data_IF_316615956884
#
_entry.id   IF_316615956884
#
_cell.length_a   1.000
_cell.length_b   1.000
_cell.length_c   1.000
_cell.angle_alpha   90.00
_cell.angle_beta   90.00
_cell.angle_gamma   90.00
#
_symmetry.space_group_name_H-M   'P 1'
#
loop_
_entity.id
_entity.type
_entity.pdbx_description
1 polymer ?
#
# COMPACT_ATOMS: atom_id res chain seq x y z
N UNK A 1 8.65 -5.93 -8.16
CA UNK A 1 8.18 -6.46 -7.21
C UNK A 1 8.10 -7.68 -6.91
N UNK A 2 8.00 -8.83 -7.91
CA UNK A 2 7.92 -10.46 -7.79
C UNK A 2 9.40 -10.82 -6.56
N UNK A 3 10.49 -10.19 -7.42
CA UNK A 3 11.67 -10.31 -6.41
C UNK A 3 12.01 -10.40 -5.31
N UNK A 4 11.36 -9.10 -5.02
CA UNK A 4 11.24 -8.56 -3.38
C UNK A 4 10.92 -9.34 -2.16
N UNK A 5 9.22 -9.85 -3.18
CA UNK A 5 8.70 -10.87 -2.78
C UNK A 5 9.19 -12.26 -2.04
N UNK A 6 9.83 -12.70 -3.07
CA UNK A 6 10.38 -14.25 -3.16
C UNK A 6 11.96 -13.94 -2.03
N UNK A 7 12.57 -13.13 -2.71
CA UNK A 7 14.34 -12.99 -2.07
C UNK A 7 14.03 -12.13 -0.99
N UNK A 8 14.08 -11.07 -1.04
CA UNK A 8 13.86 -10.13 -0.40
C UNK A 8 13.05 -10.67 1.01
N UNK A 9 11.87 -10.59 1.18
CA UNK A 9 10.58 -11.29 2.17
C UNK A 9 10.61 -12.44 2.22
N UNK A 10 11.30 -13.01 1.71
CA UNK A 10 11.42 -14.34 1.72
C UNK A 10 10.46 -15.51 1.59
N UNK A 11 9.52 -15.20 0.66
CA UNK A 11 8.21 -16.03 0.66
C UNK A 11 8.40 -17.13 -0.10
N UNK A 12 9.33 -17.10 -1.04
CA UNK A 12 10.31 -18.35 -1.64
C UNK A 12 11.14 -19.32 -1.31
N UNK A 13 12.02 -18.80 -0.93
CA UNK A 13 13.32 -19.42 0.01
C UNK A 13 12.78 -20.48 0.56
N UNK A 14 13.97 -21.30 0.84
CA UNK A 14 13.97 -22.59 1.72
C UNK A 14 13.43 -22.38 3.16
N UNK A 15 13.94 -21.52 3.82
CA UNK A 15 14.04 -21.10 5.07
C UNK A 15 12.13 -20.46 5.61
N UNK A 16 12.04 -19.89 4.14
CA UNK A 16 10.34 -18.08 4.51
C UNK A 16 10.96 -17.37 5.57
N UNK A 17 11.92 -17.23 5.61
CA UNK A 17 12.25 -15.94 6.38
C UNK A 17 13.29 -15.21 5.65
N UNK A 18 12.96 -13.81 5.71
CA UNK A 18 13.32 -12.68 4.77
C UNK A 18 13.81 -11.67 5.72
N UNK A 19 13.61 -10.10 5.48
CA UNK A 19 14.10 -9.37 6.36
C UNK A 19 13.07 -8.39 7.08
N UNK A 20 11.95 -9.05 7.28
CA UNK A 20 10.77 -8.75 8.37
C UNK A 20 10.17 -10.10 8.93
N UNK A 21 11.27 -10.70 8.78
CA UNK A 21 10.82 -12.43 9.37
C UNK A 21 10.01 -12.74 8.73
N UNK A 22 9.31 -14.35 8.96
CA UNK A 22 8.71 -15.64 8.19
C UNK A 22 7.16 -14.75 8.11
N UNK A 23 6.57 -14.17 6.82
CA UNK A 23 5.81 -13.59 6.71
C UNK A 23 4.67 -15.14 6.01
N UNK A 24 3.71 -14.91 6.92
CA UNK A 24 2.34 -16.05 6.86
C UNK A 24 1.36 -15.70 5.62
N UNK A 25 1.03 -14.22 5.02
CA UNK A 25 0.51 -13.73 4.07
C UNK A 25 0.94 -12.41 3.83
N UNK A 26 0.35 -12.17 2.98
CA UNK A 26 0.68 -10.75 1.77
C UNK A 26 0.14 -10.26 0.77
N UNK A 27 -0.18 -8.86 0.63
CA UNK A 27 -1.52 -8.20 -0.42
C UNK A 27 -0.39 -7.08 -0.56
N UNK A 28 -0.27 -6.83 -1.87
CA UNK A 28 0.32 -5.73 -2.47
C UNK A 28 -0.72 -5.58 -3.67
N UNK A 29 -0.75 -4.03 -3.76
CA UNK A 29 -1.05 -3.12 -4.87
C UNK A 29 -0.05 -2.63 -5.68
N UNK A 30 -0.22 -2.36 -6.82
CA UNK A 30 0.43 -1.05 -7.57
C UNK A 30 -0.35 -0.12 -8.17
N UNK A 31 -0.04 1.24 -7.64
CA UNK A 31 -0.48 2.25 -8.33
C UNK A 31 -0.02 3.59 -9.06
N UNK A 32 -0.48 3.67 -10.03
CA UNK A 32 0.25 4.94 -10.19
C UNK A 32 -0.31 6.05 -10.00
N UNK A 33 0.83 7.25 -9.83
CA UNK A 33 0.24 8.47 -8.98
C UNK A 33 0.57 9.72 -10.39
N UNK A 34 -0.47 10.44 -9.76
CA UNK A 34 -0.78 11.46 -11.27
C UNK A 34 0.60 12.54 -11.75
N UNK A 35 1.56 12.14 -10.78
CA UNK A 35 3.16 12.51 -10.89
C UNK A 35 4.08 11.87 -11.60
N UNK A 36 3.46 10.44 -12.29
CA UNK A 36 3.79 9.86 -13.22
C UNK A 36 4.95 8.92 -12.09
N UNK A 37 5.03 8.66 -10.85
CA UNK A 37 5.59 7.15 -10.21
C UNK A 37 4.95 6.16 -10.42
N UNK A 38 4.91 4.85 -10.01
CA UNK A 38 3.87 4.02 -9.35
C UNK A 38 5.05 3.46 -8.09
N UNK A 39 3.75 3.27 -7.29
CA UNK A 39 4.21 3.16 -5.68
C UNK A 39 3.09 1.65 -5.34
N UNK A 40 3.69 1.15 -4.69
CA UNK A 40 3.05 -0.17 -3.75
C UNK A 40 2.76 -0.33 -3.04
N UNK A 41 1.75 -0.29 -2.63
CA UNK A 41 0.85 -0.56 -0.77
C UNK A 41 1.19 -1.79 -0.44
N UNK A 42 1.24 -2.14 0.64
CA UNK A 42 1.69 -3.90 0.76
C UNK A 42 1.35 -3.81 2.52
N UNK A 43 0.73 -5.25 2.70
CA UNK A 43 -0.39 -5.51 3.92
C UNK A 43 0.57 -7.06 3.91
N UNK A 44 1.66 -7.47 5.28
CA UNK A 44 2.35 -8.47 5.27
C UNK A 44 1.61 -8.60 6.47
N UNK A 45 0.94 -9.82 6.62
CA UNK A 45 1.07 -10.55 8.18
C UNK A 45 1.91 -11.63 8.62
N UNK A 46 2.67 -11.08 9.49
CA UNK A 46 3.90 -11.85 10.10
C UNK A 46 3.32 -13.35 10.48
N UNK A 47 4.19 -14.54 10.57
CA UNK A 47 4.04 -15.58 10.94
C UNK A 47 3.82 -15.89 12.27
N UNK A 48 3.24 -16.35 13.14
CA UNK A 48 2.95 -16.45 14.62
C UNK A 48 2.67 -15.51 15.13
N UNK A 49 2.23 -14.34 14.41
CA UNK A 49 1.95 -12.90 15.59
C UNK A 49 0.47 -13.50 15.88
N UNK A 50 -0.15 -12.80 16.92
CA UNK A 50 -1.12 -12.77 17.91
C UNK A 50 -2.16 -12.67 17.03
N UNK A 51 -3.64 -13.29 16.92
CA UNK A 51 -4.69 -13.12 16.52
C UNK A 51 -5.41 -12.04 16.76
N UNK A 52 -5.48 -11.78 18.34
CA UNK A 52 -5.93 -10.70 18.76
C UNK A 52 -5.31 -9.35 19.87
N UNK A 53 -6.01 -8.85 20.29
CA UNK A 53 -5.30 -7.66 20.95
C UNK A 53 -5.30 -8.68 22.40
N UNK A 54 -6.07 -9.64 22.75
CA UNK A 54 -6.63 -10.18 23.52
C UNK A 54 -5.20 -11.16 23.93
N UNK A 55 -5.06 -12.09 22.54
CA UNK A 55 -3.98 -13.12 22.44
C UNK A 55 -2.98 -12.28 22.90
N UNK A 56 -2.48 -11.01 22.37
CA UNK A 56 -1.02 -10.64 22.41
C UNK A 56 -0.89 -10.73 23.90
N UNK A 57 -1.87 -10.16 24.87
CA UNK A 57 -2.55 -9.74 26.27
C UNK A 57 -2.06 -11.12 27.31
N UNK A 58 -2.54 -12.19 27.09
CA UNK A 58 -2.49 -13.53 27.10
C UNK A 58 -0.74 -13.58 27.17
N UNK A 59 -0.13 -13.70 25.99
CA UNK A 59 1.00 -13.89 25.46
C UNK A 59 2.05 -13.68 26.48
N UNK A 60 1.95 -11.91 26.87
CA UNK A 60 2.60 -11.02 27.26
C UNK A 60 2.15 -11.53 28.86
N UNK A 61 1.14 -11.78 29.57
CA UNK A 61 1.29 -12.42 30.77
C UNK A 61 1.63 -14.10 31.11
N UNK A 62 1.53 -14.43 30.41
CA UNK A 62 1.74 -16.04 30.45
C UNK A 62 2.97 -16.12 30.07
N UNK A 63 3.43 -15.77 29.31
CA UNK A 63 5.03 -15.81 28.93
C UNK A 63 6.35 -14.49 29.11
N UNK A 64 6.99 -14.69 30.41
CA UNK A 64 7.62 -13.98 30.83
C UNK A 64 8.55 -13.09 29.63
N UNK A 65 9.59 -13.81 28.83
CA UNK A 65 10.35 -13.50 27.89
C UNK A 65 9.27 -13.16 26.21
N UNK A 66 8.16 -12.62 26.44
CA UNK A 66 7.45 -12.59 24.89
C UNK A 66 7.59 -11.03 24.78
N UNK A 67 8.07 -9.99 25.88
CA UNK A 67 8.04 -8.86 25.69
C UNK A 67 9.09 -8.56 25.28
N UNK A 68 9.96 -9.17 25.36
CA UNK A 68 11.59 -8.84 25.22
C UNK A 68 12.05 -8.95 23.93
N UNK A 69 11.51 -10.21 23.65
CA UNK A 69 11.61 -11.16 22.14
C UNK A 69 11.10 -10.33 21.38
N UNK A 70 10.20 -9.41 21.24
CA UNK A 70 9.06 -8.87 20.64
C UNK A 70 9.48 -7.81 20.45
N UNK A 71 9.95 -7.03 21.33
CA UNK A 71 10.90 -5.31 20.99
C UNK A 71 12.31 -5.77 20.66
N UNK A 72 12.90 -6.71 20.76
CA UNK A 72 13.83 -6.82 19.81
C UNK A 72 13.74 -7.03 18.67
N UNK A 73 12.84 -8.18 18.15
CA UNK A 73 12.41 -8.32 16.79
C UNK A 73 11.79 -6.85 16.11
N UNK A 74 11.23 -6.19 16.83
CA UNK A 74 10.62 -4.69 15.88
C UNK A 74 11.94 -3.79 15.93
N UNK A 75 12.99 -3.88 16.28
CA UNK A 75 14.36 -3.56 16.97
C UNK A 75 15.10 -3.98 15.77
N UNK A 76 15.35 -4.93 15.08
CA UNK A 76 15.85 -5.83 13.92
C UNK A 76 14.93 -5.09 12.61
N UNK A 77 13.63 -4.92 12.85
CA UNK A 77 13.23 -5.01 11.63
C UNK A 77 12.75 -3.55 11.19
N UNK A 78 12.46 -2.63 11.90
CA UNK A 78 11.94 -1.15 11.78
C UNK A 78 13.32 0.00 12.23
N UNK A 79 13.49 0.64 11.40
CA UNK A 79 14.42 1.85 12.08
C UNK A 79 13.73 3.03 11.58
N UNK A 80 13.90 3.76 12.35
CA UNK A 80 13.61 5.51 12.62
C UNK A 80 14.20 6.20 13.16
N UNK A 81 15.73 5.92 12.49
CA UNK A 81 17.05 6.35 12.71
C UNK A 81 18.26 6.43 11.95
N UNK A 82 18.95 7.32 11.17
CA UNK A 82 19.92 7.49 10.63
C UNK A 82 20.88 6.24 10.86
N UNK A 83 21.88 5.68 10.08
CA UNK A 83 23.19 5.32 10.19
C UNK A 83 24.29 6.31 10.80
N UNK A 84 24.47 5.41 12.32
CA UNK A 84 25.89 6.30 12.61
C UNK A 84 26.90 6.63 12.00
N UNK A 85 27.84 7.75 12.27
CA UNK A 85 28.95 7.55 11.22
C UNK A 85 28.69 8.22 9.87
N UNK A 86 27.57 8.98 9.63
CA UNK A 86 27.21 8.87 8.16
C UNK A 86 27.40 11.04 8.13
N UNK A 87 27.28 11.22 6.57
CA UNK A 87 27.24 12.55 7.22
C UNK A 87 25.66 13.08 6.30
N UNK A 88 24.95 14.37 6.67
CA UNK A 88 24.34 14.79 5.46
C UNK A 88 23.84 14.90 4.35
N UNK A 89 23.71 14.67 3.41
CA UNK A 89 23.45 14.11 2.11
C UNK A 89 23.56 15.66 1.34
N UNK A 90 24.17 16.23 0.42
CA UNK A 90 24.78 17.64 -0.10
C UNK A 90 24.27 16.92 -1.62
N UNK A 91 23.10 17.78 -1.90
CA UNK A 91 23.13 17.66 -3.26
C UNK A 91 24.07 18.81 -3.87
N UNK A 92 24.49 18.59 -4.86
CA UNK A 92 25.78 19.82 -5.53
C UNK A 92 24.79 19.47 -6.85
N UNK A 93 23.82 21.15 -7.09
CA UNK A 93 23.53 21.28 -8.38
C UNK A 93 24.41 20.88 -9.84
N UNK A 94 23.74 19.84 -10.72
CA UNK A 94 24.33 19.42 -12.33
C UNK A 94 25.67 18.17 -11.93
N UNK A 95 25.70 18.05 -10.63
CA UNK A 95 26.69 16.60 -10.69
C UNK A 95 25.62 15.42 -10.42
N UNK A 96 26.23 14.46 -11.44
CA UNK A 96 25.56 13.13 -11.58
C UNK A 96 25.35 12.50 -9.99
N UNK A 97 24.59 12.28 -9.56
CA UNK A 97 24.21 11.46 -8.36
C UNK A 97 25.34 9.94 -8.69
N UNK A 98 26.12 10.10 -7.33
CA UNK A 98 27.33 9.12 -7.35
C UNK A 98 26.94 8.51 -5.95
N UNK A 99 26.83 7.03 -6.11
CA UNK A 99 26.44 5.98 -5.65
C UNK A 99 27.19 5.63 -4.18
N UNK A 100 27.41 6.18 -3.14
CA UNK A 100 28.30 6.07 -1.64
C UNK A 100 29.45 4.61 -2.08
N UNK A 101 30.46 4.89 -1.48
CA UNK A 101 31.20 3.63 -1.38
C UNK A 101 30.20 2.16 -0.33
N UNK A 102 30.05 3.69 0.78
CA UNK A 102 30.26 2.82 1.83
C UNK A 102 28.71 2.86 2.05
N UNK A 103 28.36 1.86 2.71
CA UNK A 103 26.54 1.15 3.24
C UNK A 103 25.61 2.28 3.19
N UNK A 104 26.33 2.37 4.59
CA UNK A 104 25.78 3.24 5.53
C UNK A 104 25.57 5.06 4.88
N UNK A 105 26.52 5.62 4.71
CA UNK A 105 26.48 6.10 3.55
C UNK A 105 25.31 6.29 2.75
N UNK A 106 25.25 5.56 1.65
CA UNK A 106 24.18 5.26 0.73
C UNK A 106 23.14 5.05 1.49
N UNK A 107 23.03 4.46 2.38
CA UNK A 107 21.44 4.18 3.28
C UNK A 107 21.03 5.85 3.19
N UNK A 108 21.75 6.82 4.07
CA UNK A 108 21.64 7.87 4.54
C UNK A 108 20.81 8.99 3.14
N UNK A 109 21.71 8.85 2.04
CA UNK A 109 21.86 9.67 1.09
C UNK A 109 20.35 9.21 0.55
N UNK A 110 20.25 7.97 0.47
CA UNK A 110 18.74 7.39 0.18
C UNK A 110 17.73 7.87 1.07
N UNK A 111 18.07 7.81 2.30
CA UNK A 111 16.52 8.37 3.47
C UNK A 111 15.73 9.62 2.84
N UNK A 112 17.34 10.53 2.82
CA UNK A 112 17.30 11.78 2.79
C UNK A 112 16.95 12.84 1.21
N UNK A 113 17.09 11.47 -0.02
CA UNK A 113 17.06 11.50 -1.36
C UNK A 113 15.52 11.16 -1.86
N UNK A 114 15.07 9.99 -1.03
CA UNK A 114 13.66 9.17 -1.85
C UNK A 114 12.74 9.73 -1.10
N UNK A 115 12.75 11.41 0.09
CA UNK A 115 11.68 11.33 0.76
C UNK A 115 10.80 10.41 1.87
N UNK A 116 11.93 9.77 2.58
CA UNK A 116 12.24 8.88 3.75
C UNK A 116 11.68 9.94 4.94
N UNK A 117 12.64 11.18 4.79
CA UNK A 117 12.73 12.03 5.58
C UNK A 117 11.74 13.01 5.23
N UNK A 118 10.82 12.99 6.22
CA UNK A 118 9.32 14.25 6.07
C UNK A 118 9.88 15.59 5.74
N UNK A 119 9.44 16.64 5.28
CA UNK A 119 9.14 17.84 5.24
C UNK A 119 8.06 18.53 4.73
N UNK A 120 7.21 19.08 5.84
CA UNK A 120 6.61 19.88 5.58
C UNK A 120 5.97 20.64 4.11
N UNK A 121 5.19 20.29 3.77
CA UNK A 121 5.07 21.29 2.33
C UNK A 121 3.25 21.57 2.21
N UNK A 122 2.93 21.69 1.31
CA UNK A 122 1.44 22.41 1.52
C UNK A 122 0.27 20.85 1.24
N UNK A 123 0.78 19.61 0.77
CA UNK A 123 -0.14 18.62 1.14
C UNK A 123 0.38 18.02 2.64
N UNK A 124 0.76 18.67 3.32
CA UNK A 124 0.50 18.14 4.75
C UNK A 124 -0.44 18.57 5.77
N UNK A 125 -1.42 19.91 4.74
CA UNK A 125 -2.44 20.44 5.49
C UNK A 125 -3.32 20.76 4.27
N UNK A 126 -3.45 19.67 3.44
CA UNK A 126 -4.44 19.59 2.39
C UNK A 126 -6.14 19.18 2.84
N UNK A 127 -5.74 18.69 3.93
CA UNK A 127 -7.18 18.62 4.88
C UNK A 127 -8.04 19.61 5.39
N UNK A 128 -7.12 21.09 5.70
CA UNK A 128 -7.30 21.64 6.93
C UNK A 128 -7.86 22.94 5.75
N UNK A 129 -9.17 23.62 6.07
CA UNK A 129 -9.86 24.31 5.22
C UNK A 129 -9.00 25.99 5.38
N UNK A 130 -8.83 26.53 4.02
CA UNK A 130 -7.78 27.74 4.07
C UNK A 130 -7.67 28.67 4.72
N UNK A 131 -9.23 28.83 5.35
CA UNK A 131 -9.48 29.48 6.32
C UNK A 131 -8.67 29.92 7.60
N UNK A 132 -8.32 28.96 7.63
CA UNK A 132 -7.45 28.62 9.20
C UNK A 132 -5.96 28.39 9.35
N UNK A 133 -5.42 28.27 7.96
CA UNK A 133 -4.23 27.87 7.32
C UNK A 133 -3.55 28.63 7.95
N UNK A 134 -3.89 29.95 8.66
CA UNK A 134 -2.45 30.81 9.46
C UNK A 134 -2.76 30.56 11.07
N UNK A 135 -3.61 29.35 11.05
CA UNK A 135 -3.56 28.92 12.54
C UNK A 135 -2.58 27.62 12.67
N UNK A 136 -2.44 26.99 11.41
CA UNK A 136 -1.49 25.86 11.46
C UNK A 136 0.12 25.90 12.09
N UNK A 137 -0.57 24.98 12.98
CA UNK A 137 1.17 24.39 13.96
C UNK A 137 1.62 23.39 13.20
N UNK A 138 2.59 23.41 12.36
CA UNK A 138 3.14 22.07 11.36
C UNK A 138 3.25 21.06 11.78
N UNK A 139 3.81 21.39 13.30
CA UNK A 139 3.85 20.15 14.09
C UNK A 139 3.06 18.97 14.40
N UNK A 140 2.06 19.95 14.70
CA UNK A 140 0.74 19.15 15.31
C UNK A 140 -0.47 18.77 14.37
N UNK A 141 -0.03 19.92 13.11
CA UNK A 141 -1.37 19.83 12.20
C UNK A 141 -0.97 18.68 10.66
N UNK A 142 -0.01 18.82 10.45
CA UNK A 142 0.51 17.85 9.61
C UNK A 142 -0.35 16.06 9.82
N UNK A 143 -1.09 16.29 8.36
CA UNK A 143 -1.72 15.05 8.39
C UNK A 143 -1.02 13.89 8.54
N UNK A 144 0.18 13.54 8.46
CA UNK A 144 1.04 12.17 8.48
C UNK A 144 1.25 12.23 10.19
N UNK A 145 1.19 12.89 10.77
CA UNK A 145 1.51 12.76 12.28
C UNK A 145 2.89 12.94 12.72
N UNK A 146 3.57 14.28 11.58
CA UNK A 146 5.46 14.59 12.19
C UNK A 146 5.41 15.33 12.25
N UNK A 147 6.85 15.60 13.10
CA UNK A 147 7.20 14.71 13.84
C UNK A 147 6.64 14.11 14.97
N UNK A 148 7.37 13.09 14.90
CA UNK A 148 6.59 11.76 16.11
C UNK A 148 7.64 12.43 17.30
N UNK A 149 6.91 11.94 18.40
CA UNK A 149 7.93 12.04 19.44
C UNK A 149 9.22 11.38 19.52
N UNK A 150 10.34 11.44 20.22
CA UNK A 150 11.26 10.91 20.22
C UNK A 150 11.28 9.77 21.57
N UNK A 151 11.28 8.72 21.11
CA UNK A 151 11.68 7.04 22.14
C UNK A 151 13.27 6.84 22.14
N UNK A 152 13.43 6.94 23.03
CA UNK A 152 14.77 6.21 23.32
C UNK A 152 15.34 4.65 23.36
N UNK A 153 13.92 3.69 23.30
CA UNK A 153 13.77 2.43 23.21
C UNK A 153 12.21 1.89 22.98
N UNK A 154 12.56 0.62 22.31
CA UNK A 154 11.47 0.07 22.17
C UNK A 154 10.59 -0.70 23.18
N UNK A 155 9.52 -0.38 23.75
CA UNK A 155 8.85 -0.68 24.88
C UNK A 155 7.20 -0.94 24.84
N UNK A 156 6.74 -1.59 25.77
CA UNK A 156 4.75 -1.28 25.55
C UNK A 156 4.48 -0.55 26.93
N UNK A 157 3.87 0.57 26.81
CA UNK A 157 3.35 1.71 27.45
C UNK A 157 1.96 0.94 28.39
N UNK A 158 1.56 2.00 29.10
CA UNK A 158 0.40 1.57 30.51
C UNK A 158 -0.50 1.06 29.65
N UNK A 159 -0.73 1.10 28.38
CA UNK A 159 -2.27 0.86 27.75
C UNK A 159 -1.83 -0.66 27.10
N UNK A 160 -0.77 -1.16 27.08
CA UNK A 160 -0.03 -2.48 26.76
C UNK A 160 -0.01 -2.29 24.93
N UNK A 161 0.13 -0.96 24.98
CA UNK A 161 0.36 -0.93 23.16
C UNK A 161 2.01 -0.50 22.64
N UNK A 162 2.30 -1.21 21.51
CA UNK A 162 4.00 -1.48 21.52
C UNK A 162 4.13 0.01 20.99
N UNK A 163 5.42 0.99 21.26
CA UNK A 163 5.88 2.04 20.98
C UNK A 163 7.67 1.76 20.66
N UNK A 164 7.23 2.20 19.33
CA UNK A 164 8.94 1.98 18.62
C UNK A 164 9.98 2.98 18.94
N UNK A 165 10.88 2.40 19.25
CA UNK A 165 12.36 3.63 18.97
C UNK A 165 12.28 4.45 18.08
N UNK A 166 12.46 5.73 18.35
CA UNK A 166 12.39 6.86 17.62
C UNK A 166 13.39 7.96 18.10
N UNK A 167 14.43 7.86 16.76
CA UNK A 167 15.67 8.67 17.19
C UNK A 167 15.67 10.21 16.28
N UNK A 168 14.40 10.02 15.31
CA UNK A 168 14.31 11.40 14.17
C UNK A 168 12.75 11.08 13.79
N UNK A 169 12.63 12.34 14.44
CA UNK A 169 10.67 12.35 14.77
C UNK A 169 10.82 12.34 13.55
N UNK A 170 11.23 13.04 11.94
CA UNK A 170 10.98 13.06 10.47
C UNK A 170 11.39 12.07 9.90
N UNK A 171 11.72 11.23 10.29
CA UNK A 171 12.45 10.10 9.10
C UNK A 171 11.10 9.17 9.53
N UNK A 172 10.50 8.63 8.65
CA UNK A 172 9.30 7.49 8.28
C UNK A 172 10.34 5.89 8.75
N UNK A 173 9.75 5.18 9.50
CA UNK A 173 10.21 3.65 9.51
C UNK A 173 10.27 3.30 8.20
N UNK A 174 11.23 2.33 8.28
CA UNK A 174 11.91 1.46 7.29
C UNK A 174 12.67 0.73 7.80
N UNK A 175 12.76 -0.70 6.79
CA UNK A 175 13.78 -1.33 6.91
C UNK A 175 15.07 -1.21 6.01
N UNK A 176 16.36 -1.05 6.69
CA UNK A 176 17.62 -0.87 6.18
C UNK A 176 17.71 -1.68 4.35
N UNK A 177 17.32 -2.25 4.78
CA UNK A 177 17.95 -3.26 3.29
C UNK A 177 16.69 -3.72 2.84
N UNK A 178 15.48 -3.32 2.55
CA UNK A 178 14.27 -2.93 2.22
C UNK A 178 14.37 -2.00 1.30
N UNK A 179 15.11 -0.63 2.23
CA UNK A 179 14.78 0.45 1.21
C UNK A 179 16.02 0.39 0.59
N UNK A 180 17.33 -0.24 1.01
CA UNK A 180 18.85 -0.12 -0.17
C UNK A 180 18.58 -1.08 -1.57
N UNK A 181 17.71 -2.20 -1.28
CA UNK A 181 17.41 -3.22 -2.55
C UNK A 181 16.06 -2.43 -3.68
N UNK A 182 15.02 -1.42 -2.81
CA UNK A 182 14.61 -0.83 -3.50
C UNK A 182 14.57 0.79 -4.20
N UNK A 183 15.40 0.90 -3.54
CA UNK A 183 16.03 2.66 -3.90
C UNK A 183 15.38 3.52 -4.02
N UNK A 184 13.99 3.77 -2.96
CA UNK A 184 12.26 4.53 -3.20
C UNK A 184 12.45 4.13 -1.33
N UNK A 185 11.48 5.61 -0.80
CA UNK A 185 10.69 5.16 0.51
C UNK A 185 9.74 4.04 0.58
N UNK A 186 9.88 3.63 1.63
CA UNK A 186 9.48 2.51 2.33
C UNK A 186 8.45 2.42 3.29
N UNK A 187 8.01 3.49 3.77
CA UNK A 187 7.45 3.62 5.06
C UNK A 187 6.51 2.46 5.66
N UNK A 188 7.62 2.13 5.99
CA UNK A 188 7.14 0.58 6.94
C UNK A 188 6.46 1.05 8.42
N UNK A 189 5.23 0.46 8.52
CA UNK A 189 4.74 0.36 9.70
C UNK A 189 3.97 -0.45 10.20
N UNK A 190 4.14 -0.81 11.83
CA UNK A 190 3.66 -1.44 12.41
C UNK A 190 1.97 -1.39 12.66
N UNK A 191 1.02 -2.49 12.41
CA UNK A 191 -0.31 -2.50 12.39
C UNK A 191 -0.75 -3.73 13.37
N UNK A 192 -1.01 -3.05 14.64
CA UNK A 192 -1.11 -4.03 15.87
C UNK A 192 -3.18 -3.97 16.05
N UNK A 193 -3.40 -4.46 16.06
CA UNK A 193 -5.18 -5.32 16.49
C UNK A 193 -5.56 -4.50 16.88
N UNK A 194 -6.95 -4.53 16.05
CA UNK A 194 -7.93 -3.71 16.67
C UNK A 194 -8.49 -2.08 15.86
N UNK A 195 -8.52 -1.29 16.00
CA UNK A 195 -9.31 -0.61 14.88
C UNK A 195 -8.41 0.47 14.18
N UNK A 196 -6.96 0.37 14.19
CA UNK A 196 -5.79 0.83 13.80
C UNK A 196 -5.84 -0.33 12.58
N UNK A 197 -5.76 -1.43 12.98
CA UNK A 197 -5.64 -2.71 12.00
C UNK A 197 -6.90 -2.39 11.06
N UNK A 198 -8.35 -2.08 11.19
CA UNK A 198 -9.20 -2.19 10.53
C UNK A 198 -9.26 -0.56 9.71
N UNK A 199 -8.93 0.10 10.14
CA UNK A 199 -8.31 0.94 9.67
C UNK A 199 -7.30 1.22 8.35
N UNK A 200 -6.10 0.32 8.47
CA UNK A 200 -4.91 0.11 7.87
C UNK A 200 -5.84 -1.17 6.76
N UNK A 201 -6.54 -1.58 6.74
CA UNK A 201 -7.35 -2.40 5.94
C UNK A 201 -8.21 -2.12 5.12
N UNK A 202 -9.14 -0.81 6.17
CA UNK A 202 -9.92 0.09 5.32
C UNK A 202 -9.03 1.06 4.10
N UNK A 203 -8.09 1.48 4.29
CA UNK A 203 -7.36 2.51 3.42
C UNK A 203 -6.70 1.79 2.61
N UNK A 204 -6.23 0.22 2.70
CA UNK A 204 -5.61 -0.90 1.88
C UNK A 204 -6.53 -1.06 0.58
N UNK A 205 -7.98 -1.42 1.52
CA UNK A 205 -8.82 -1.59 0.27
C UNK A 205 -9.15 -0.29 -0.93
N UNK A 206 -9.30 0.65 -0.33
CA UNK A 206 -9.41 2.23 -0.70
C UNK A 206 -8.14 1.83 -2.27
N UNK A 207 -6.95 1.45 -1.79
CA UNK A 207 -5.97 1.45 -2.64
C UNK A 207 -6.08 0.50 -3.78
N UNK A 208 -7.13 -0.71 -3.45
CA UNK A 208 -7.21 -1.50 -4.15
C UNK A 208 -7.82 -1.19 -5.22
N UNK A 209 -9.50 -0.52 -4.94
CA UNK A 209 -9.98 -0.26 -5.45
C UNK A 209 -10.09 1.07 -6.60
N UNK A 210 -9.23 1.43 -6.15
CA UNK A 210 -9.09 3.25 -6.72
C UNK A 210 -9.18 3.45 -8.07
N UNK A 211 -8.78 2.36 -8.91
CA UNK A 211 -8.54 1.86 -9.74
C UNK A 211 -9.63 1.38 -10.78
N UNK A 212 -10.30 0.94 -9.41
CA UNK A 212 -11.95 0.28 -10.56
C UNK A 212 -12.71 1.42 -10.64
N UNK A 213 -13.94 0.88 -11.64
CA UNK A 213 -14.77 1.87 -12.19
C UNK A 213 -16.05 1.90 -11.14
N UNK A 214 -16.51 3.20 -10.20
CA UNK A 214 -17.62 3.15 -9.62
C UNK A 214 -18.55 2.07 -10.05
N UNK A 215 -19.20 1.41 -8.98
CA UNK A 215 -20.11 0.58 -9.42
C UNK A 215 -21.55 1.26 -10.05
N UNK A 216 -21.70 2.60 -9.66
CA UNK A 216 -23.27 2.97 -10.25
C UNK A 216 -22.53 3.30 -11.57
N UNK A 217 -21.67 3.47 -12.46
CA UNK A 217 -21.02 3.92 -13.48
C UNK A 217 -21.28 2.48 -14.25
N UNK A 218 -20.66 1.20 -13.63
CA UNK A 218 -20.39 -0.20 -14.04
C UNK A 218 -22.34 -0.49 -14.38
N UNK A 219 -22.80 0.07 -13.58
CA UNK A 219 -24.64 -0.28 -13.38
C UNK A 219 -25.24 0.47 -14.70
N UNK A 220 -25.21 1.76 -14.74
CA UNK A 220 -25.56 2.45 -15.38
C UNK A 220 -25.20 2.42 -17.28
N UNK A 221 -23.89 1.82 -17.45
CA UNK A 221 -23.53 1.13 -18.69
C UNK A 221 -24.27 -0.07 -18.91
N UNK A 222 -24.45 -0.79 -18.49
CA UNK A 222 -24.98 -2.44 -18.16
C UNK A 222 -26.61 -2.17 -18.38
N UNK A 223 -27.11 -1.30 -17.66
CA UNK A 223 -28.57 -0.81 -17.64
C UNK A 223 -29.25 -0.05 -19.16
N UNK A 224 -28.40 0.96 -19.92
CA UNK A 224 -27.94 1.74 -20.93
C UNK A 224 -27.77 0.75 -22.08
N UNK A 225 -27.30 -0.38 -21.85
CA UNK A 225 -26.72 -1.45 -23.21
C UNK A 225 -28.18 -2.48 -23.52
N UNK A 226 -28.24 -3.21 -22.10
CA UNK A 226 -29.93 -3.35 -22.21
C UNK A 226 -30.88 -2.44 -22.77
N UNK A 227 -31.32 -1.56 -22.36
CA UNK A 227 -32.41 -0.43 -22.97
C UNK A 227 -32.34 -0.33 -24.00
N UNK A 228 -30.81 -0.36 -24.66
CA UNK A 228 -30.87 -0.08 -26.17
C UNK A 228 -31.25 -1.09 -26.89
N UNK A 229 -30.63 -2.42 -26.55
CA UNK A 229 -31.09 -3.55 -27.51
C UNK A 229 -32.72 -4.24 -26.99
N UNK A 230 -32.96 -3.71 -26.08
CA UNK A 230 -34.55 -3.93 -26.19
C UNK A 230 -35.66 -3.21 -26.89
N UNK A 231 -34.31 -1.90 -27.15
CA UNK A 231 -35.32 -0.75 -28.36
C UNK A 231 -35.12 -0.96 -29.65
N UNK A 232 -34.19 -1.73 -29.74
CA UNK A 232 -33.32 -2.34 -31.20
C UNK A 232 -32.52 -3.60 -31.21
N UNK A 233 -33.53 -4.55 -30.78
CA UNK A 233 -33.31 -6.21 -30.88
C UNK A 233 -32.26 -6.65 -32.54
N UNK A 234 -30.99 -7.30 -32.40
CA UNK A 234 -30.76 -7.99 -33.63
C UNK A 234 -31.82 -8.65 -33.72
N UNK A 235 -31.74 -9.00 -35.22
CA UNK A 235 -32.80 -9.60 -36.04
C UNK A 235 -31.57 -10.83 -36.72
N UNK A 236 -31.91 -12.03 -37.21
CA UNK A 236 -31.40 -12.90 -38.05
C UNK A 236 -31.85 -12.64 -39.58
N UNK A 237 -31.56 -13.53 -39.98
CA UNK A 237 -32.33 -13.63 -41.96
C UNK A 237 -33.82 -13.94 -41.71
N UNK A 238 -33.99 -14.59 -40.77
CA UNK A 238 -35.76 -14.84 -41.03
C UNK A 238 -36.32 -13.58 -39.75
N UNK A 239 -35.67 -12.53 -39.55
CA UNK A 239 -36.09 -11.56 -38.74
C UNK A 239 -36.48 -12.00 -36.98
N UNK A 240 -36.32 -13.35 -36.69
CA UNK A 240 -36.16 -13.51 -35.32
C UNK A 240 -35.01 -13.07 -34.24
N UNK A 241 -35.45 -12.90 -33.56
CA UNK A 241 -34.22 -12.24 -32.37
C UNK A 241 -33.20 -13.33 -32.58
N UNK A 242 -32.08 -12.74 -32.37
CA UNK A 242 -30.85 -13.50 -32.63
C UNK A 242 -29.94 -13.18 -30.99
N UNK A 243 -30.68 -14.21 -29.77
CA UNK A 243 -30.31 -14.15 -28.90
C UNK A 243 -28.41 -14.52 -28.49
N UNK A 244 -27.99 -14.59 -29.70
CA UNK A 244 -26.31 -15.18 -29.68
C UNK A 244 -25.72 -13.55 -29.80
N UNK A 245 -26.59 -13.04 -30.87
CA UNK A 245 -25.86 -11.81 -31.72
C UNK A 245 -26.35 -10.48 -30.15
N UNK A 246 -27.70 -10.69 -29.65
CA UNK A 246 -28.05 -9.57 -28.27
C UNK A 246 -27.03 -9.96 -27.45
N UNK A 247 -26.40 -10.72 -26.81
CA UNK A 247 -25.93 -11.11 -25.64
C UNK A 247 -24.36 -10.93 -26.56
N UNK A 248 -23.69 -10.87 -27.39
CA UNK A 248 -22.09 -10.33 -27.82
C UNK A 248 -22.36 -9.05 -27.89
N UNK A 249 -23.53 -8.08 -28.35
CA UNK A 249 -23.68 -6.64 -28.90
C UNK A 249 -24.18 -6.08 -27.41
N UNK A 250 -24.49 -6.26 -25.81
CA UNK A 250 -24.57 -6.21 -24.64
C UNK A 250 -23.06 -6.39 -23.97
N UNK A 251 -22.37 -7.29 -24.50
CA UNK A 251 -21.08 -7.11 -23.89
C UNK A 251 -20.37 -6.00 -24.36
N UNK A 252 -20.09 -5.73 -25.92
CA UNK A 252 -19.26 -5.02 -26.39
C UNK A 252 -20.14 -3.19 -26.32
N UNK A 253 -21.36 -2.71 -26.13
CA UNK A 253 -21.65 -1.71 -25.93
C UNK A 253 -21.30 -1.40 -24.53
N UNK A 254 -21.87 -2.21 -23.61
CA UNK A 254 -21.11 -2.03 -21.93
C UNK A 254 -19.71 -2.05 -22.14
N UNK A 255 -18.99 -3.00 -22.98
CA UNK A 255 -17.57 -2.80 -22.59
C UNK A 255 -17.08 -1.21 -23.10
N UNK A 256 -16.89 -1.11 -24.22
CA UNK A 256 -16.91 0.55 -25.01
C UNK A 256 -16.98 1.76 -24.24
N UNK A 257 -18.37 1.43 -23.37
CA UNK A 257 -19.06 2.46 -22.31
C UNK A 257 -18.16 2.54 -21.38
N UNK A 258 -17.52 1.65 -21.28
CA UNK A 258 -16.95 1.39 -19.74
C UNK A 258 -15.76 1.73 -19.79
N UNK A 259 -14.81 1.35 -21.34
CA UNK A 259 -13.29 1.71 -21.36
C UNK A 259 -13.79 3.44 -21.69
N UNK A 260 -14.31 4.09 -22.48
CA UNK A 260 -14.54 5.62 -22.56
C UNK A 260 -14.99 6.40 -20.86
N UNK A 261 -14.74 5.33 -20.26
CA UNK A 261 -15.03 6.05 -18.98
C UNK A 261 -13.46 6.31 -18.11
N UNK A 262 -13.00 5.10 -18.43
CA UNK A 262 -11.51 4.63 -17.97
C UNK A 262 -10.63 5.46 -18.05
N UNK A 263 -9.63 6.30 -17.67
CA UNK A 263 -8.58 6.94 -17.99
C UNK A 263 -7.22 6.09 -17.33
N UNK A 264 -6.27 5.75 -18.14
CA UNK A 264 -4.85 4.83 -17.51
C UNK A 264 -4.07 5.65 -17.87
N UNK A 265 -2.99 5.81 -16.77
CA UNK A 265 -1.84 6.04 -16.89
C UNK A 265 -0.91 5.46 -17.69
N UNK A 266 0.05 6.24 -18.39
CA UNK A 266 0.88 5.33 -19.23
C UNK A 266 2.04 4.86 -18.91
N UNK A 267 2.07 4.64 -17.27
CA UNK A 267 2.93 3.67 -16.66
C UNK A 267 2.30 2.70 -16.38
N UNK A 268 0.77 2.80 -16.22
CA UNK A 268 0.40 1.46 -15.48
C UNK A 268 -0.24 0.45 -17.10
N UNK A 269 -0.19 1.36 -18.39
CA UNK A 269 -0.29 0.51 -19.65
C UNK A 269 1.14 -0.11 -20.09
N UNK A 270 2.27 0.71 -19.39
CA UNK A 270 3.36 0.33 -20.49
C UNK A 270 3.96 -0.89 -18.93
N UNK A 271 3.12 -0.68 -17.75
CA UNK A 271 3.40 -2.03 -16.58
C UNK A 271 2.41 -3.80 -17.39
N UNK A 272 1.69 -3.37 -17.88
CA UNK A 272 0.57 -3.93 -18.47
C UNK A 272 1.41 -4.77 -19.54
N UNK A 273 1.79 -4.04 -21.03
CA UNK A 273 2.13 -4.35 -21.44
C UNK A 273 4.16 -4.86 -21.79
N UNK A 274 4.37 -4.83 -20.72
CA UNK A 274 5.27 -5.49 -20.11
C UNK A 274 5.35 -6.94 -19.35
N UNK A 275 3.76 -7.18 -19.50
CA UNK A 275 3.44 -8.27 -18.72
C UNK A 275 3.77 -8.45 -16.84
N UNK A 276 3.53 -7.29 -16.52
CA UNK A 276 3.49 -7.03 -14.96
C UNK A 276 1.88 -7.40 -14.33
N UNK A 277 1.90 -7.96 -13.45
CA UNK A 277 0.72 -7.67 -12.60
C UNK A 277 0.71 -6.22 -11.69
N UNK A 278 -0.44 -5.53 -12.00
CA UNK A 278 -0.95 -4.74 -10.91
C UNK A 278 -1.40 -4.74 -9.50
N UNK A 279 -1.15 -6.43 -8.92
CA UNK A 279 -1.42 -6.59 -8.00
C UNK A 279 -1.06 -7.83 -7.17
N UNK A 280 -0.55 -8.44 -6.33
CA UNK A 280 0.47 -9.75 -5.86
C UNK A 280 -0.15 -10.28 -4.64
N UNK A 281 -0.49 -11.24 -4.24
CA UNK A 281 -1.53 -12.28 -3.40
C UNK A 281 -0.54 -13.05 -3.29
N UNK A 282 -0.71 -13.82 -1.72
CA UNK A 282 -0.38 -15.34 -1.19
C UNK A 282 -1.76 -16.04 -1.34
N UNK A 283 -2.65 -15.41 -1.30
CA UNK A 283 -4.04 -16.20 -1.14
C UNK A 283 -4.71 -15.91 -2.23
N UNK A 284 -5.76 -17.33 -2.47
CA UNK A 284 -7.07 -16.95 -3.76
C UNK A 284 -8.01 -16.77 -3.03
N UNK A 285 -8.87 -15.76 -4.07
CA UNK A 285 -9.85 -14.94 -3.63
C UNK A 285 -11.24 -15.75 -4.42
N UNK A 286 -12.05 -15.41 -3.66
CA UNK A 286 -13.30 -16.33 -4.35
C UNK A 286 -13.81 -14.73 -5.56
N UNK A 287 -14.25 -15.32 -6.83
CA UNK A 287 -15.03 -14.57 -7.17
C UNK A 287 -16.48 -14.25 -7.33
N UNK A 288 -16.80 -13.25 -6.63
CA UNK A 288 -18.21 -12.50 -6.83
C UNK A 288 -19.18 -12.01 -8.46
N UNK A 289 -19.72 -12.15 -8.63
CA UNK A 289 -20.42 -11.98 -9.47
C UNK A 289 -21.08 -10.86 -9.64
N UNK A 290 -21.28 -10.09 -9.94
CA UNK A 290 -22.55 -8.40 -10.53
C UNK A 290 -23.59 -9.18 -10.20
N UNK A 291 -24.03 -10.50 -11.32
CA UNK A 291 -24.91 -10.65 -11.48
C UNK A 291 -25.90 -11.81 -10.40
N UNK A 292 -24.73 -12.39 -9.95
CA UNK A 292 -25.61 -12.48 -8.12
C UNK A 292 -25.77 -12.20 -7.36
N UNK A 293 -25.31 -10.66 -6.52
CA UNK A 293 -26.14 -9.61 -5.97
C UNK A 293 -27.22 -9.01 -6.65
N UNK A 294 -27.33 -8.97 -8.16
CA UNK A 294 -29.09 -8.53 -8.43
C UNK A 294 -29.92 -9.76 -8.40
N UNK A 295 -29.56 -11.00 -7.70
CA UNK A 295 -30.60 -11.69 -7.49
C UNK A 295 -31.40 -12.01 -6.14
N UNK A 296 -30.52 -11.45 -5.45
CA UNK A 296 -30.39 -11.39 -3.95
C UNK A 296 -31.29 -10.38 -3.53
N UNK A 297 -31.61 -9.20 -4.08
CA UNK A 297 -32.19 -8.00 -3.65
C UNK A 297 -33.34 -8.10 -4.65
#
# INVERSE_FOLDING_TARGET
MTKFLEIILGTKRASKVGVLGRIKGFYVVDESQIRGSIHGHMLLWSDGAPASPLDMKERMNSDPTFKDRLTAWYDDIICQSFPRNTVPYVTAEGTPKQLPQKRDQHHRDLCENTGLVHRHNATCFKHIPRRIHSLVDPDKDCRFQLPRPLVAETHFDAEDDLVIRCEDGDLNGHNPTATLCLGCNTDLKQTASGSVAMAMVEYMANYTIKLQLDTAVVFSALCASIKNLQNKPPQDVEGQIDNSEMARLMMVKTTNTLVGKRELTGQQTATLLLGRKNNYTSDEYQEYWWSSMLRDI
#
